data_IF_713449136224
#
_entry.id   IF_713449136224
#
_cell.length_a   1.000
_cell.length_b   1.000
_cell.length_c   1.000
_cell.angle_alpha   90.00
_cell.angle_beta   90.00
_cell.angle_gamma   90.00
#
_symmetry.space_group_name_H-M   'P 1'
#
loop_
_entity.id
_entity.type
_entity.pdbx_description
1 polymer ?
#
# COMPACT_ATOMS: atom_id res chain seq x y z
N UNK A 1 17.53 -3.45 -17.04
CA UNK A 1 16.64 -2.96 -17.16
C UNK A 1 15.97 -2.75 -15.84
N UNK A 2 14.81 -2.01 -15.86
CA UNK A 2 13.96 -1.04 -14.83
C UNK A 2 13.48 -2.49 -14.31
N UNK A 3 13.64 -2.45 -12.57
CA UNK A 3 13.06 -3.91 -11.75
C UNK A 3 11.41 -2.94 -10.74
N UNK A 4 10.64 -3.82 -10.68
CA UNK A 4 9.50 -3.10 -9.93
C UNK A 4 9.48 -4.54 -9.01
N UNK A 5 8.99 -3.98 -7.75
CA UNK A 5 8.30 -4.78 -6.28
C UNK A 5 7.19 -4.75 -5.74
N UNK A 6 6.64 -5.77 -5.64
CA UNK A 6 5.02 -5.37 -4.79
C UNK A 6 5.54 -5.12 -3.10
N UNK A 7 5.51 -4.14 -2.78
CA UNK A 7 5.44 -3.55 -1.14
C UNK A 7 4.48 -4.20 -0.31
N UNK A 8 4.51 -5.32 0.12
CA UNK A 8 4.04 -6.26 0.86
C UNK A 8 4.19 -5.96 2.63
N UNK A 9 3.41 -6.07 3.28
CA UNK A 9 3.80 -5.93 4.52
C UNK A 9 4.12 -7.73 4.88
N UNK A 10 5.59 -7.66 6.00
CA UNK A 10 6.39 -8.79 6.66
C UNK A 10 5.74 -8.79 7.47
N UNK A 11 4.77 -10.04 7.31
CA UNK A 11 4.10 -10.76 8.94
C UNK A 11 4.80 -12.12 9.49
N UNK A 12 5.89 -11.87 9.32
CA UNK A 12 7.23 -13.04 9.82
C UNK A 12 7.47 -12.98 11.40
N UNK A 13 7.35 -12.00 11.55
CA UNK A 13 7.92 -11.13 13.23
C UNK A 13 6.19 -11.88 14.01
N UNK A 14 6.43 -12.43 15.03
CA UNK A 14 5.58 -12.58 15.86
C UNK A 14 5.50 -11.56 17.03
N UNK A 15 6.50 -10.68 17.19
CA UNK A 15 6.70 -9.58 18.44
C UNK A 15 5.90 -8.45 17.61
N UNK A 16 5.33 -8.29 16.51
CA UNK A 16 4.67 -7.30 15.75
C UNK A 16 3.33 -6.22 16.38
N UNK A 17 3.50 -5.33 15.77
CA UNK A 17 2.11 -4.81 16.39
C UNK A 17 1.09 -5.14 15.11
N UNK A 18 -0.13 -4.96 15.58
CA UNK A 18 -1.18 -5.30 14.60
C UNK A 18 -1.99 -3.66 14.50
N UNK A 19 -2.31 -3.19 13.71
CA UNK A 19 -3.34 -1.83 13.42
C UNK A 19 -4.62 -2.08 12.93
N UNK A 20 -5.63 -2.24 13.69
CA UNK A 20 -7.02 -1.75 13.24
C UNK A 20 -7.56 -0.88 12.16
N UNK A 21 -8.95 -1.04 12.41
CA UNK A 21 -9.65 -0.02 11.21
C UNK A 21 -9.21 1.26 11.65
N UNK A 22 -8.90 2.14 10.50
CA UNK A 22 -8.78 3.25 11.55
C UNK A 22 -10.49 4.55 11.46
N UNK A 23 -10.49 4.74 12.59
CA UNK A 23 -11.55 6.10 13.14
C UNK A 23 -11.15 7.16 13.32
N UNK A 24 -12.55 7.99 13.08
CA UNK A 24 -12.37 9.30 12.82
C UNK A 24 -11.80 10.12 14.83
N UNK A 25 -12.77 11.81 14.91
CA UNK A 25 -12.17 12.00 15.72
C UNK A 25 -13.48 11.06 16.64
N UNK A 26 -14.58 11.30 15.85
CA UNK A 26 -16.05 10.90 16.80
C UNK A 26 -15.96 9.23 17.01
N UNK A 27 -14.92 8.78 16.97
CA UNK A 27 -14.83 6.85 16.46
C UNK A 27 -15.66 6.35 15.97
N UNK A 28 -15.85 6.96 14.79
CA UNK A 28 -16.18 6.11 13.44
C UNK A 28 -15.30 5.55 12.61
N UNK A 29 -15.35 4.35 12.03
CA UNK A 29 -15.07 3.88 10.79
C UNK A 29 -14.65 4.66 10.07
N UNK A 30 -13.26 4.85 9.20
CA UNK A 30 -13.41 5.67 7.63
C UNK A 30 -13.01 4.41 6.79
N UNK A 31 -13.82 5.05 5.56
CA UNK A 31 -13.71 4.11 4.45
C UNK A 31 -11.92 3.79 4.13
N UNK A 32 -11.82 2.70 4.32
CA UNK A 32 -10.36 1.76 4.23
C UNK A 32 -10.25 1.65 2.55
N UNK A 33 -10.91 1.93 1.61
CA UNK A 33 -10.55 1.86 0.21
C UNK A 33 -10.47 3.09 -0.50
N UNK A 34 -10.71 4.04 0.03
CA UNK A 34 -10.40 5.39 -0.63
C UNK A 34 -9.20 5.37 -0.72
N UNK A 35 -8.69 4.98 0.24
CA UNK A 35 -7.03 5.32 0.43
C UNK A 35 -5.93 4.23 -0.38
N UNK A 36 -6.78 3.79 -1.50
CA UNK A 36 -6.17 3.20 -2.69
C UNK A 36 -6.88 3.91 -3.68
N UNK A 37 -7.59 4.15 -4.13
CA UNK A 37 -7.76 5.17 -5.23
C UNK A 37 -7.17 6.16 -6.13
N UNK A 38 -5.92 6.62 -5.61
CA UNK A 38 -5.28 6.79 -6.50
C UNK A 38 -5.54 8.39 -6.78
N UNK A 39 -6.34 9.27 -5.64
CA UNK A 39 -6.42 10.41 -5.50
C UNK A 39 -6.01 11.32 -4.47
N UNK A 40 -5.71 12.42 -4.24
CA UNK A 40 -5.46 13.43 -3.12
C UNK A 40 -6.55 13.27 -2.27
N UNK A 41 -6.62 12.93 -0.95
CA UNK A 41 -7.44 13.40 0.35
C UNK A 41 -7.48 14.25 0.86
N UNK A 42 -8.26 14.67 1.24
CA UNK A 42 -8.43 15.57 2.01
C UNK A 42 -9.53 15.12 3.11
N UNK A 43 -8.92 15.18 4.50
CA UNK A 43 -9.72 14.26 5.63
C UNK A 43 -9.96 15.46 6.87
N UNK A 44 -11.60 14.99 7.45
CA UNK A 44 -11.44 16.17 8.35
C UNK A 44 -11.23 15.74 9.68
N UNK A 45 -9.91 15.91 10.10
CA UNK A 45 -9.07 15.74 11.38
C UNK A 45 -8.15 14.48 10.38
N UNK A 46 -7.25 14.19 11.67
CA UNK A 46 -6.27 13.12 12.14
C UNK A 46 -6.98 11.71 12.61
N UNK A 47 -7.07 11.05 11.01
CA UNK A 47 -6.99 9.51 12.06
C UNK A 47 -6.70 8.73 12.95
N UNK A 48 -7.63 8.27 14.06
CA UNK A 48 -6.44 7.24 14.59
C UNK A 48 -7.21 5.43 14.43
N UNK A 49 -5.69 5.31 14.08
CA UNK A 49 -5.37 3.38 14.27
C UNK A 49 -5.66 2.99 15.86
N UNK A 50 -6.70 2.01 16.09
CA UNK A 50 -6.74 1.03 17.26
C UNK A 50 -5.82 0.38 17.44
N UNK A 51 -4.87 0.09 17.97
CA UNK A 51 -3.63 -1.02 18.47
C UNK A 51 -4.60 -2.35 18.76
N UNK A 52 -4.99 -3.52 17.92
CA UNK A 52 -5.32 -4.60 18.12
C UNK A 52 -4.39 -5.28 19.09
N UNK A 53 -3.01 -5.30 18.43
CA UNK A 53 -2.35 -6.16 19.14
C UNK A 53 -0.82 -5.33 19.05
N UNK A 54 -0.66 -5.41 20.49
CA UNK A 54 0.60 -4.08 21.18
C UNK A 54 1.68 -5.26 20.68
N UNK A 55 2.46 -4.76 20.31
CA UNK A 55 3.74 -5.47 19.50
C UNK A 55 4.84 -4.25 19.34
N UNK A 56 6.09 -4.59 18.80
CA UNK A 56 7.24 -2.85 18.13
C UNK A 56 6.65 -2.27 16.86
N UNK A 57 7.09 -1.78 16.83
CA UNK A 57 6.52 -0.46 15.95
C UNK A 57 7.38 -0.96 15.04
N UNK A 58 6.78 -0.46 13.85
CA UNK A 58 7.31 -0.66 12.41
C UNK A 58 7.47 0.39 11.31
N UNK A 59 8.78 0.19 11.11
CA UNK A 59 8.59 1.68 10.05
C UNK A 59 7.53 1.02 8.87
N UNK A 60 7.41 0.29 8.49
CA UNK A 60 6.03 -0.08 7.21
C UNK A 60 5.07 -1.22 7.94
N UNK A 61 4.20 -1.28 7.48
CA UNK A 61 2.63 -1.99 8.39
C UNK A 61 1.91 -2.17 7.26
N UNK A 62 1.20 -3.03 7.10
CA UNK A 62 -0.48 -2.91 6.75
C UNK A 62 -1.54 -3.17 8.24
N UNK A 63 -2.18 -2.42 8.00
CA UNK A 63 -3.37 -1.93 8.79
C UNK A 63 -4.82 -2.82 8.21
N UNK A 64 -5.73 -2.57 9.22
CA UNK A 64 -7.06 -3.02 8.02
C UNK A 64 -6.79 -3.14 6.45
N UNK A 65 -7.76 -4.18 6.13
CA UNK A 65 -7.94 -4.06 4.69
C UNK A 65 -6.47 -3.45 3.65
N UNK A 66 -5.38 -3.94 4.28
CA UNK A 66 -3.79 -3.49 3.55
C UNK A 66 -3.97 -2.18 3.48
N UNK A 67 -4.27 -1.57 4.55
CA UNK A 67 -3.42 0.17 4.39
C UNK A 67 -2.28 0.21 4.53
N UNK A 68 -1.63 0.84 4.29
CA UNK A 68 0.38 0.91 4.23
C UNK A 68 0.39 2.01 5.22
N UNK A 69 0.88 1.97 6.40
CA UNK A 69 1.04 2.65 7.53
C UNK A 69 2.68 2.81 7.75
N UNK A 70 2.69 4.12 7.39
CA UNK A 70 4.79 4.05 7.83
C UNK A 70 4.39 5.11 8.66
N UNK A 71 6.08 4.71 9.31
CA UNK A 71 7.20 5.61 9.79
C UNK A 71 7.12 6.93 9.61
N UNK A 72 7.79 8.26 10.44
CA UNK A 72 8.27 9.42 9.34
C UNK A 72 9.74 9.24 8.93
N UNK A 73 10.55 8.20 9.33
CA UNK A 73 11.75 7.38 8.05
C UNK A 73 11.27 7.29 7.14
N UNK A 74 10.48 6.81 6.84
CA UNK A 74 10.06 6.33 5.31
C UNK A 74 9.81 7.50 4.72
N UNK A 75 8.93 8.26 5.28
CA UNK A 75 8.55 10.04 4.91
C UNK A 75 9.82 10.59 4.51
N UNK A 76 10.54 10.68 4.97
CA UNK A 76 11.76 11.67 4.82
C UNK A 76 12.62 10.54 4.06
N UNK A 77 12.90 9.80 3.91
CA UNK A 77 13.51 8.89 3.05
C UNK A 77 12.89 9.23 1.34
N UNK A 78 12.00 9.18 1.54
CA UNK A 78 10.52 9.86 0.05
C UNK A 78 11.31 11.09 -0.48
N UNK A 79 11.11 11.84 0.57
CA UNK A 79 11.77 13.35 0.21
C UNK A 79 12.92 13.69 -0.44
N UNK A 80 14.05 12.89 0.52
CA UNK A 80 15.28 12.83 0.28
C UNK A 80 15.49 11.99 -1.61
N UNK A 81 14.64 11.22 -1.63
CA UNK A 81 14.57 10.84 -2.74
C UNK A 81 13.78 11.54 -4.02
N UNK A 82 13.29 12.68 -3.81
CA UNK A 82 12.16 13.48 -4.25
C UNK A 82 11.09 12.45 -5.13
N UNK A 83 10.80 11.60 -4.49
CA UNK A 83 9.49 10.74 -4.51
C UNK A 83 8.65 11.33 -4.86
N UNK A 84 7.75 11.30 -6.14
CA UNK A 84 6.50 12.05 -6.67
C UNK A 84 5.63 10.88 -6.37
N UNK A 85 4.17 11.54 -6.68
CA UNK A 85 2.76 10.32 -6.67
C UNK A 85 2.55 9.85 -5.68
N UNK A 86 3.28 10.60 -4.51
CA UNK A 86 2.47 9.92 -3.31
C UNK A 86 2.36 11.04 -2.03
N UNK A 87 1.26 10.99 -1.32
CA UNK A 87 0.96 11.83 -0.27
C UNK A 87 0.73 10.76 1.00
N UNK A 88 1.42 11.73 2.34
CA UNK A 88 1.41 11.25 3.32
C UNK A 88 0.16 11.68 4.28
N UNK A 89 -0.83 10.63 4.99
CA UNK A 89 -1.49 11.79 5.65
C UNK A 89 -1.44 11.29 7.11
N UNK A 90 -1.08 12.69 8.12
CA UNK A 90 -0.94 12.04 9.26
C UNK A 90 -1.44 11.29 9.93
N UNK A 91 -1.46 10.32 11.00
CA UNK A 91 -2.76 9.44 11.78
C UNK A 91 -1.89 9.76 12.63
N UNK A 92 -2.82 9.36 14.51
CA UNK A 92 -2.53 8.48 15.83
C UNK A 92 -2.68 7.33 15.84
N UNK A 93 -1.21 6.66 16.37
CA UNK A 93 -1.62 5.39 16.43
C UNK A 93 -1.66 5.04 18.42
N UNK A 94 -2.85 4.49 18.08
CA UNK A 94 -3.32 4.04 19.84
C UNK A 94 -1.72 3.74 20.75
N UNK A 95 -1.49 4.26 21.65
CA UNK A 95 -0.15 4.13 23.01
C UNK A 95 0.95 3.96 21.92
N UNK A 96 1.07 5.18 21.10
CA UNK A 96 2.23 5.34 19.97
C UNK A 96 2.41 6.51 19.82
N UNK A 97 3.08 7.44 20.50
CA UNK A 97 3.85 8.97 20.02
C UNK A 97 4.32 9.11 19.03
N UNK A 98 5.35 8.41 18.36
CA UNK A 98 5.83 8.56 17.44
C UNK A 98 5.25 8.67 15.75
N UNK A 99 5.47 9.71 15.16
CA UNK A 99 4.89 10.39 14.11
C UNK A 99 5.03 9.01 13.16
N UNK A 100 3.38 8.91 12.74
CA UNK A 100 3.02 7.65 11.51
C UNK A 100 2.17 8.71 10.61
N UNK A 101 2.00 7.98 9.39
CA UNK A 101 1.55 8.25 8.46
C UNK A 101 0.71 7.09 7.50
N UNK A 102 -0.41 6.93 6.77
CA UNK A 102 -0.82 6.40 5.67
C UNK A 102 0.25 7.00 4.82
N UNK A 103 0.45 6.07 3.70
CA UNK A 103 0.76 6.20 2.40
C UNK A 103 0.30 5.71 1.09
N UNK A 104 -0.46 6.77 0.50
CA UNK A 104 -1.42 7.45 -0.34
C UNK A 104 -0.48 6.90 -1.62
N UNK A 105 -0.88 6.58 -2.59
CA UNK A 105 -0.36 6.44 -3.93
C UNK A 105 -1.21 7.15 -4.70
N UNK A 106 -0.84 8.19 -5.41
CA UNK A 106 -1.63 8.70 -6.09
C UNK A 106 -2.28 8.23 -8.06
N UNK A 107 -1.01 7.51 -8.38
CA UNK A 107 -0.94 6.60 -9.38
C UNK A 107 -1.60 5.73 -9.84
N UNK A 108 -2.52 5.47 -10.27
CA UNK A 108 -2.94 4.10 -11.19
C UNK A 108 -2.48 4.03 -12.59
N UNK A 109 -2.40 3.02 -12.80
CA UNK A 109 -1.68 2.24 -14.21
C UNK A 109 -2.18 0.98 -14.54
N UNK A 110 -2.89 0.93 -15.91
CA UNK A 110 -3.06 -0.40 -16.29
C UNK A 110 -1.93 -0.95 -17.14
N UNK A 111 -1.07 -1.88 -16.26
CA UNK A 111 0.13 -2.25 -16.58
C UNK A 111 0.15 -4.25 -16.34
N UNK A 112 -0.56 -4.50 -15.60
CA UNK A 112 -0.98 -5.69 -15.23
C UNK A 112 -0.48 -6.78 -16.22
N UNK A 113 0.40 -7.82 -16.70
CA UNK A 113 0.26 -8.57 -17.80
C UNK A 113 -0.05 -9.87 -17.71
N UNK A 114 -1.33 -10.03 -17.90
CA UNK A 114 -2.24 -10.99 -17.74
C UNK A 114 -1.46 -12.46 -17.91
N UNK A 115 -0.81 -12.47 -19.33
CA UNK A 115 -0.39 -13.63 -20.16
C UNK A 115 0.52 -14.34 -19.31
N UNK A 116 1.46 -13.63 -18.49
CA UNK A 116 2.89 -13.34 -17.29
C UNK A 116 2.30 -13.63 -16.35
N UNK A 117 1.43 -13.66 -15.54
CA UNK A 117 1.08 -13.56 -14.59
C UNK A 117 0.55 -15.13 -14.10
N UNK A 118 0.74 -15.73 -12.87
CA UNK A 118 0.56 -17.33 -12.40
C UNK A 118 -0.60 -17.55 -12.92
N UNK A 119 -1.85 -16.71 -12.02
CA UNK A 119 -3.05 -16.80 -12.06
C UNK A 119 -4.00 -15.67 -12.35
N UNK A 120 -4.62 -15.11 -13.30
CA UNK A 120 -5.61 -14.20 -13.24
C UNK A 120 -6.95 -14.51 -14.00
N UNK A 121 -8.11 -14.12 -12.73
CA UNK A 121 -9.54 -14.30 -12.75
C UNK A 121 -10.30 -13.15 -12.89
N UNK A 122 -11.20 -13.20 -13.93
CA UNK A 122 -12.35 -12.16 -13.65
C UNK A 122 -13.91 -12.36 -13.28
N UNK A 123 -14.69 -11.22 -12.35
CA UNK A 123 -15.80 -11.34 -12.03
C UNK A 123 -16.43 -11.47 -13.36
N UNK A 124 -17.38 -12.87 -13.65
CA UNK A 124 -18.41 -13.14 -14.77
C UNK A 124 -19.82 -12.70 -14.55
N UNK A 125 -20.50 -12.49 -15.25
CA UNK A 125 -21.76 -12.25 -15.28
C UNK A 125 -22.77 -13.67 -14.25
N UNK A 126 -21.82 -14.45 -14.78
CA UNK A 126 -22.22 -15.82 -13.41
C UNK A 126 -22.15 -15.99 -12.07
N UNK A 127 -21.31 -15.01 -11.30
CA UNK A 127 -21.16 -14.84 -10.37
C UNK A 127 -21.89 -13.37 -9.08
N UNK A 128 -22.82 -13.03 -10.28
CA UNK A 128 -24.02 -12.25 -9.18
C UNK A 128 -23.10 -11.03 -8.82
N UNK A 129 -22.36 -10.42 -9.52
CA UNK A 129 -21.22 -8.98 -8.84
C UNK A 129 -21.74 -8.32 -10.14
N UNK A 130 -22.44 -7.05 -10.42
CA UNK A 130 -22.66 -6.22 -11.35
C UNK A 130 -22.07 -5.43 -11.37
N UNK A 131 -21.49 -4.70 -9.64
CA UNK A 131 -20.66 -3.72 -9.62
C UNK A 131 -19.19 -3.95 -9.73
N UNK A 132 -18.92 -5.41 -10.36
CA UNK A 132 -17.24 -5.78 -10.24
C UNK A 132 -17.59 -6.52 -12.07
N UNK A 133 -18.09 -6.65 -12.91
CA UNK A 133 -18.20 -7.41 -13.59
C UNK A 133 -17.07 -6.50 -14.88
N UNK A 134 -15.91 -7.69 -14.79
CA UNK A 134 -14.90 -7.39 -16.13
C UNK A 134 -13.59 -6.83 -15.56
N UNK A 135 -13.69 -6.71 -13.73
CA UNK A 135 -12.75 -6.09 -12.95
C UNK A 135 -12.36 -7.37 -12.66
N UNK A 136 -10.80 -7.63 -12.08
CA UNK A 136 -10.00 -8.62 -11.44
C UNK A 136 -10.56 -9.04 -10.18
N UNK A 137 -10.73 -10.42 -10.10
CA UNK A 137 -11.09 -11.10 -8.92
C UNK A 137 -10.38 -11.99 -7.87
N UNK A 138 -8.95 -12.44 -9.26
CA UNK A 138 -8.25 -13.26 -8.77
C UNK A 138 -6.75 -12.58 -9.46
N UNK A 139 -5.80 -12.19 -8.78
CA UNK A 139 -4.32 -11.99 -9.31
C UNK A 139 -3.16 -12.63 -8.23
N UNK A 140 -2.57 -13.54 -9.15
CA UNK A 140 -1.61 -14.38 -8.58
C UNK A 140 0.23 -14.60 -9.34
N UNK A 141 0.93 -14.45 -8.92
CA UNK A 141 2.47 -14.20 -9.17
C UNK A 141 2.31 -13.39 -10.05
N UNK A 142 1.59 -11.72 -9.57
CA UNK A 142 1.43 -10.71 -10.33
C UNK A 142 2.69 -10.37 -11.47
N UNK A 143 2.49 -10.15 -12.50
CA UNK A 143 3.62 -9.82 -13.38
C UNK A 143 2.84 -8.49 -14.23
N UNK A 144 3.91 -7.73 -14.68
CA UNK A 144 3.56 -6.08 -15.11
C UNK A 144 4.13 -5.48 -16.09
N UNK A 145 4.09 -5.06 -16.69
CA UNK A 145 4.36 -4.69 -18.83
C UNK A 145 4.92 -3.58 -18.37
N UNK A 146 5.86 -3.39 -18.42
CA UNK A 146 7.03 -2.19 -18.47
C UNK A 146 7.45 -1.18 -18.87
N UNK A 147 6.74 -1.53 -20.44
CA UNK A 147 6.33 -0.51 -21.30
C UNK A 147 5.75 0.80 -20.62
N UNK A 148 4.26 0.07 -20.01
CA UNK A 148 3.09 0.91 -19.58
C UNK A 148 3.58 2.00 -18.19
N UNK A 149 4.67 1.37 -17.68
CA UNK A 149 4.81 2.00 -16.09
C UNK A 149 5.16 3.52 -16.39
N UNK A 150 6.40 3.79 -17.70
CA UNK A 150 6.41 5.08 -17.52
C UNK A 150 7.73 5.31 -16.75
N UNK A 151 7.54 6.53 -16.02
CA UNK A 151 8.24 7.23 -15.09
C UNK A 151 8.44 6.72 -13.23
N UNK A 152 6.90 6.29 -13.23
CA UNK A 152 6.29 6.09 -12.04
C UNK A 152 7.33 5.11 -11.47
N UNK A 153 7.54 5.85 -9.91
CA UNK A 153 8.60 5.54 -8.91
C UNK A 153 7.27 4.46 -7.45
N UNK A 154 6.23 5.28 -7.83
CA UNK A 154 5.46 4.65 -6.47
C UNK A 154 3.94 4.65 -7.18
N UNK A 155 3.25 3.52 -7.00
CA UNK A 155 1.51 3.60 -7.87
C UNK A 155 0.72 1.91 -7.61
N UNK A 156 -0.07 1.69 -8.21
CA UNK A 156 -0.95 0.70 -7.83
C UNK A 156 -1.71 0.24 -8.93
N UNK A 157 -1.14 -0.60 -9.91
CA UNK A 157 -1.69 -1.68 -10.92
C UNK A 157 -3.63 -0.67 -11.20
N UNK A 158 -4.14 -0.64 -11.99
CA UNK A 158 -5.37 -1.14 -12.35
C UNK A 158 -6.29 -2.05 -12.06
N UNK A 159 -7.33 -1.98 -11.75
CA UNK A 159 -8.09 -3.22 -11.34
C UNK A 159 -7.49 -4.08 -10.13
N UNK A 160 -6.35 -4.09 -9.67
CA UNK A 160 -5.93 -4.55 -8.54
C UNK A 160 -4.67 -3.71 -7.19
N UNK A 161 -6.14 -3.11 -6.52
CA UNK A 161 -5.52 -1.31 -6.01
C UNK A 161 -5.05 -2.19 -5.02
N UNK A 162 -5.06 -3.26 -4.65
CA UNK A 162 -4.33 -3.93 -3.36
C UNK A 162 -2.79 -3.27 -2.75
N UNK A 163 -2.16 -3.71 -4.44
CA UNK A 163 -0.90 -4.00 -4.53
C UNK A 163 -0.64 -2.31 -4.34
N UNK A 164 0.81 -2.59 -4.13
CA UNK A 164 1.50 -1.46 -3.79
C UNK A 164 2.73 -1.38 -4.62
N UNK A 165 3.07 -1.48 -5.73
CA UNK A 165 4.32 -1.52 -6.53
C UNK A 165 5.35 0.39 -6.14
N UNK A 166 6.83 -0.91 -5.83
CA UNK A 166 7.91 0.31 -5.95
C UNK A 166 8.84 -0.03 -6.88
N UNK A 167 9.84 1.18 -6.96
CA UNK A 167 10.77 0.72 -8.45
C UNK A 167 12.02 0.35 -7.59
N UNK A 168 12.48 -0.06 -8.23
CA UNK A 168 14.73 -0.99 -7.72
C UNK A 168 15.31 0.07 -6.84
N UNK A 169 15.03 0.99 -7.55
CA UNK A 169 15.94 2.04 -6.44
C UNK A 169 15.01 2.95 -4.94
N UNK A 170 14.17 2.65 -4.96
CA UNK A 170 13.53 3.10 -3.72
C UNK A 170 13.06 1.76 -3.09
N UNK A 171 12.98 0.26 -3.20
CA UNK A 171 13.10 -0.68 -2.94
C UNK A 171 14.96 -0.53 -1.89
N UNK A 172 16.10 -0.29 -3.07
CA UNK A 172 17.25 -0.83 -2.55
C UNK A 172 17.53 0.46 -1.50
N UNK A 173 17.02 1.62 -1.41
CA UNK A 173 16.95 2.50 -0.64
C UNK A 173 16.24 2.47 0.88
N UNK A 174 15.25 1.53 1.04
CA UNK A 174 14.30 0.86 1.80
C UNK A 174 15.38 0.26 2.43
N UNK A 175 15.91 -0.85 1.46
CA UNK A 175 16.81 -1.90 2.61
C UNK A 175 18.38 -1.09 3.20
N UNK A 176 18.86 -0.24 2.48
CA UNK A 176 19.67 0.47 2.82
C UNK A 176 19.77 0.86 3.94
N UNK A 177 19.20 2.21 3.91
CA UNK A 177 18.15 2.92 5.32
C UNK A 177 17.63 1.57 6.08
N UNK A 178 17.44 0.18 6.34
CA UNK A 178 16.66 -0.96 7.18
C UNK A 178 15.77 -0.45 7.91
N UNK A 179 14.52 0.10 6.44
CA UNK A 179 13.04 0.19 6.94
C UNK A 179 12.29 -1.51 7.38
N UNK A 180 12.13 -1.19 8.86
CA UNK A 180 11.43 -2.19 9.16
C UNK A 180 10.19 -3.27 8.93
N UNK A 181 9.80 -4.03 9.16
CA UNK A 181 8.27 -4.24 8.45
C UNK A 181 7.52 -4.60 6.77
N UNK A 182 8.92 -4.68 6.10
CA UNK A 182 8.98 -4.47 4.36
C UNK A 182 9.35 -5.40 4.28
N UNK A 183 8.83 -6.23 3.02
CA UNK A 183 8.83 -7.79 2.52
C UNK A 183 8.27 -7.07 0.39
N UNK A 184 9.13 -7.34 -0.09
CA UNK A 184 9.22 -7.19 -1.41
C UNK A 184 9.17 -8.07 -2.33
N UNK A 185 8.28 -8.59 -3.44
CA UNK A 185 7.97 -9.34 -4.55
C UNK A 185 8.19 -9.00 -5.84
N UNK A 186 9.33 -9.21 -6.12
CA UNK A 186 8.95 -8.76 -8.10
C UNK A 186 8.56 -9.26 -8.66
N UNK A 187 7.58 -8.03 -9.39
CA UNK A 187 6.37 -7.83 -10.53
C UNK A 187 7.01 -8.31 -11.72
#
# INVERSE_FOLDING_TARGET
MARYFELMDDRQSTSRWHLGVPVDEQGQEIDPWQFKHGRWIDLEGVPRFPLDVRGDPLDYCWAAFSIPVVHERVVQLFERMDVRDVQFIPVRIEGNEEPCFILNALRIIQCIDDARCRRVEYWKPEDDRPDKLGQYRVVSGLRIDLAKVGDARVFRPWGWRVALIVSEDLKQAMDAEGITGTRFVEV
#
